data_IF_688008302223
#
_entry.id   IF_688008302223
#
_cell.length_a   1.000
_cell.length_b   1.000
_cell.length_c   1.000
_cell.angle_alpha   90.00
_cell.angle_beta   90.00
_cell.angle_gamma   90.00
#
_symmetry.space_group_name_H-M   'P 1'
#
loop_
_entity.id
_entity.type
_entity.pdbx_description
1 polymer ?
#
# COMPACT_ATOMS: atom_id res chain seq x y z
N UNK A 1 -23.81 25.29 7.35
CA UNK A 1 -22.89 24.85 5.84
C UNK A 1 -22.53 23.85 5.95
N UNK A 2 -22.62 22.48 5.92
CA UNK A 2 -22.69 21.15 5.61
C UNK A 2 -21.78 20.80 4.60
N UNK A 3 -20.34 21.07 4.83
CA UNK A 3 -19.66 20.65 3.46
C UNK A 3 -19.38 19.44 4.21
N UNK A 4 -19.35 18.58 3.40
CA UNK A 4 -19.33 16.77 3.41
C UNK A 4 -17.53 17.12 3.31
N UNK A 5 -16.68 17.21 4.39
CA UNK A 5 -15.19 16.99 3.69
C UNK A 5 -14.70 15.32 3.13
N UNK A 6 -14.73 16.23 1.99
CA UNK A 6 -14.00 14.63 0.78
C UNK A 6 -13.04 13.87 1.62
N UNK A 7 -13.60 12.75 1.50
CA UNK A 7 -12.34 11.71 2.76
C UNK A 7 -11.06 11.91 1.63
N UNK A 8 -10.06 12.40 2.35
CA UNK A 8 -8.74 12.71 1.55
C UNK A 8 -8.08 11.45 1.21
N UNK A 9 -8.79 10.09 1.47
CA UNK A 9 -8.11 8.73 1.18
C UNK A 9 -8.84 7.97 -0.15
N UNK A 10 -9.99 9.21 -0.72
CA UNK A 10 -10.81 8.39 -1.84
C UNK A 10 -9.75 9.22 -3.28
N UNK A 11 -9.34 7.54 -3.98
CA UNK A 11 -8.32 7.83 -4.99
C UNK A 11 -7.00 8.52 -4.67
N UNK A 12 -6.57 8.22 -3.00
CA UNK A 12 -5.44 8.77 -3.13
C UNK A 12 -3.83 7.63 -3.48
N UNK A 13 -4.25 6.39 -2.74
CA UNK A 13 -3.49 5.58 -2.72
C UNK A 13 -1.94 5.87 -2.30
N UNK A 14 -1.78 6.82 -1.70
CA UNK A 14 -0.20 7.28 -1.22
C UNK A 14 0.40 6.21 -0.24
N UNK A 15 0.09 5.81 0.67
CA UNK A 15 0.35 4.22 1.51
C UNK A 15 1.14 3.69 0.52
N UNK A 16 -0.02 3.39 -0.89
CA UNK A 16 0.53 2.45 -1.44
C UNK A 16 1.64 2.90 -2.86
N UNK A 17 1.85 3.66 -2.98
CA UNK A 17 2.71 4.50 -4.05
C UNK A 17 4.41 4.79 -3.29
N UNK A 18 4.08 4.80 -2.15
CA UNK A 18 5.61 4.81 -1.40
C UNK A 18 6.46 3.65 -1.47
N UNK A 19 5.85 2.28 -1.96
CA UNK A 19 6.33 0.94 -1.94
C UNK A 19 6.13 0.43 -3.01
N UNK A 20 6.59 -0.24 -3.63
CA UNK A 20 6.83 -1.43 -4.78
C UNK A 20 5.75 -2.99 -4.25
N UNK A 21 6.16 -3.36 -3.09
CA UNK A 21 5.88 -4.44 -2.71
C UNK A 21 5.20 -3.93 -0.89
N UNK A 22 4.03 -4.89 -0.74
CA UNK A 22 3.81 -4.71 0.33
C UNK A 22 5.07 -4.94 1.55
N UNK A 23 5.47 -4.49 2.53
CA UNK A 23 6.58 -4.50 3.33
C UNK A 23 6.09 -5.33 4.22
N UNK A 24 5.78 -6.63 4.46
CA UNK A 24 6.11 -7.74 5.08
C UNK A 24 7.14 -7.73 6.22
N UNK A 25 6.73 -7.78 7.68
CA UNK A 25 8.06 -8.37 8.46
C UNK A 25 8.22 -9.96 8.48
N UNK A 26 9.16 -10.71 8.86
CA UNK A 26 9.58 -11.70 8.44
C UNK A 26 8.68 -12.81 9.24
N UNK A 27 8.46 -12.42 10.37
CA UNK A 27 7.14 -13.12 11.09
C UNK A 27 5.81 -12.93 10.85
N UNK A 28 5.54 -12.15 10.02
CA UNK A 28 3.61 -11.93 9.37
C UNK A 28 4.48 -12.98 7.83
N UNK A 29 5.48 -12.64 6.86
CA UNK A 29 5.87 -13.34 6.10
C UNK A 29 5.42 -14.85 6.46
N UNK A 30 5.64 -15.82 7.46
CA UNK A 30 5.45 -16.82 8.08
C UNK A 30 3.67 -17.26 7.75
N UNK A 31 3.36 -16.48 8.55
CA UNK A 31 1.93 -16.30 8.65
C UNK A 31 0.82 -15.78 7.44
N UNK A 32 1.45 -15.75 6.21
CA UNK A 32 0.81 -15.09 5.43
C UNK A 32 0.37 -16.26 4.66
N UNK A 33 -0.78 -16.55 4.04
CA UNK A 33 -1.16 -17.36 2.92
C UNK A 33 -0.53 -17.71 1.88
N UNK A 34 -0.51 -19.01 1.33
CA UNK A 34 0.38 -19.06 0.06
C UNK A 34 -0.07 -18.40 -0.72
N UNK A 35 -1.21 -18.34 -1.21
CA UNK A 35 -1.81 -17.55 -2.41
C UNK A 35 -1.49 -15.66 -1.97
N UNK A 36 -1.13 -15.22 -1.08
CA UNK A 36 -0.47 -13.97 -1.15
C UNK A 36 1.06 -13.98 -1.22
N UNK A 37 1.67 -15.29 -0.39
CA UNK A 37 3.36 -15.14 -1.05
C UNK A 37 3.62 -15.14 -2.37
N UNK A 38 2.88 -16.50 -3.00
CA UNK A 38 2.87 -16.56 -4.57
C UNK A 38 2.91 -15.42 -5.37
N UNK A 39 1.84 -14.21 -4.52
CA UNK A 39 1.72 -13.19 -5.43
C UNK A 39 3.17 -12.17 -5.25
N UNK A 40 3.21 -11.86 -4.03
CA UNK A 40 4.53 -11.16 -3.55
C UNK A 40 5.73 -11.76 -4.39
N UNK A 41 5.78 -13.09 -4.59
CA UNK A 41 7.26 -13.97 -5.65
C UNK A 41 6.87 -13.52 -7.02
N UNK A 42 5.93 -13.91 -7.10
CA UNK A 42 5.82 -13.78 -8.42
C UNK A 42 5.93 -12.08 -9.28
N UNK A 43 5.67 -11.01 -8.73
CA UNK A 43 5.43 -9.52 -8.54
C UNK A 43 7.12 -9.35 -8.47
N UNK A 44 7.79 -10.21 -7.12
CA UNK A 44 9.53 -9.95 -6.82
C UNK A 44 10.55 -10.26 -7.89
N UNK A 45 9.64 -11.50 -8.98
CA UNK A 45 10.71 -12.24 -10.14
C UNK A 45 10.36 -11.52 -11.06
N UNK A 46 9.45 -10.20 -11.10
CA UNK A 46 9.26 -9.65 -12.34
C UNK A 46 10.14 -8.91 -13.15
N UNK A 47 10.36 -8.32 -14.37
CA UNK A 47 11.56 -7.37 -14.46
C UNK A 47 10.75 -5.87 -13.97
N UNK A 48 9.80 -5.88 -13.70
CA UNK A 48 9.39 -4.83 -13.17
C UNK A 48 10.04 -4.07 -11.94
N UNK A 49 10.56 -4.66 -11.14
CA UNK A 49 11.60 -4.13 -10.04
C UNK A 49 12.62 -3.09 -10.70
N UNK A 50 12.17 -1.49 -10.72
CA UNK A 50 12.99 -0.79 -11.04
C UNK A 50 12.10 0.44 -10.38
N UNK A 51 12.56 0.90 -8.79
CA UNK A 51 12.74 1.57 -8.15
C UNK A 51 11.06 2.51 -8.27
N UNK A 52 10.32 2.20 -8.81
CA UNK A 52 9.49 3.26 -9.41
C UNK A 52 8.00 2.84 -9.74
N UNK A 53 7.74 1.39 -9.54
CA UNK A 53 6.58 1.20 -9.59
C UNK A 53 5.35 1.37 -8.31
N UNK A 54 4.00 1.52 -8.08
CA UNK A 54 3.03 1.50 -7.01
C UNK A 54 3.09 0.19 -6.76
N UNK A 55 2.81 -0.37 -4.97
CA UNK A 55 2.70 -1.62 -4.58
C UNK A 55 1.20 -2.22 -5.26
N UNK A 56 1.86 -3.61 -5.41
CA UNK A 56 1.33 -4.53 -6.58
C UNK A 56 -0.32 -4.00 -6.37
N UNK A 57 -0.42 -4.29 -4.52
CA UNK A 57 -1.56 -3.99 -4.17
C UNK A 57 -2.47 -2.79 -4.28
N UNK A 58 -1.47 -1.86 -4.97
CA UNK A 58 -2.57 -0.74 -5.14
C UNK A 58 -3.81 -1.20 -6.54
N UNK A 59 -4.79 -0.79 -5.90
CA UNK A 59 -5.58 -0.75 -6.97
C UNK A 59 -5.97 1.00 -7.24
N UNK A 60 -4.98 1.07 -9.22
CA UNK A 60 -4.68 2.27 -9.64
C UNK A 60 -6.36 3.09 -10.19
N UNK A 61 -7.41 2.48 -9.72
CA UNK A 61 -8.81 2.72 -10.09
C UNK A 61 -9.36 3.33 -9.15
N UNK A 62 -9.10 3.18 -7.69
CA UNK A 62 -10.13 3.61 -6.83
C UNK A 62 -8.94 4.31 -5.80
N UNK A 63 -7.97 3.95 -5.73
CA UNK A 63 -6.68 4.45 -4.98
C UNK A 63 -6.53 3.51 -3.65
N UNK A 64 -7.40 2.75 -3.58
CA UNK A 64 -7.40 1.74 -2.82
C UNK A 64 -6.55 0.46 -2.26
N UNK A 65 -5.95 -0.32 -1.60
CA UNK A 65 -5.33 -1.12 -1.27
C UNK A 65 -6.81 -3.00 -1.54
N UNK A 66 -5.98 -3.07 -2.34
CA UNK A 66 -7.02 -4.52 -2.86
C UNK A 66 -6.86 -5.57 -1.60
N UNK A 67 -5.79 -5.66 -0.87
CA UNK A 67 -5.98 -6.78 0.75
C UNK A 67 -6.28 -5.90 1.92
N UNK A 68 -6.31 -4.66 1.84
CA UNK A 68 -6.99 -3.58 3.06
C UNK A 68 -7.04 -4.62 4.54
N UNK A 69 -7.57 -5.57 4.64
CA UNK A 69 -7.72 -6.29 5.32
C UNK A 69 -6.73 -7.30 5.94
N UNK A 70 -6.06 -7.49 4.82
CA UNK A 70 -4.86 -8.99 5.02
C UNK A 70 -2.91 -7.92 5.05
N UNK A 71 -3.44 -6.09 5.47
CA UNK A 71 -1.93 -5.36 4.71
C UNK A 71 -1.26 -6.36 6.28
N UNK A 72 0.38 -5.89 6.00
CA UNK A 72 1.16 -6.05 7.04
C UNK A 72 0.99 -5.28 7.66
N UNK A 73 2.16 -5.44 9.09
CA UNK A 73 1.66 -4.56 10.24
C UNK A 73 2.22 -3.00 9.64
N UNK A 74 3.10 -2.69 9.50
CA UNK A 74 3.46 -1.50 8.76
C UNK A 74 2.44 -0.84 8.10
N UNK A 75 2.30 -1.41 7.05
CA UNK A 75 0.67 -1.22 6.37
C UNK A 75 -0.47 -0.28 7.22
N UNK A 76 -0.36 -1.16 8.41
CA UNK A 76 -1.85 -1.15 9.67
C UNK A 76 -1.39 0.19 10.39
N UNK A 77 -0.06 0.58 10.86
CA UNK A 77 0.38 1.57 11.64
C UNK A 77 0.73 2.47 10.60
N UNK A 78 0.33 2.94 9.31
CA UNK A 78 0.32 4.04 8.79
C UNK A 78 -0.94 4.48 8.63
N UNK A 79 -1.79 5.05 9.85
CA UNK A 79 -2.66 5.80 9.53
C UNK A 79 -3.06 7.24 8.90
N UNK A 80 -4.26 7.42 7.66
CA UNK A 80 -4.30 8.42 7.01
C UNK A 80 -4.06 9.75 8.17
N UNK A 81 -3.07 10.81 7.35
CA UNK A 81 -3.01 11.90 7.67
C UNK A 81 -1.90 12.15 9.17
N UNK A 82 -0.78 10.45 9.48
CA UNK A 82 0.12 11.24 10.35
C UNK A 82 1.44 11.55 9.63
N UNK A 83 2.30 11.42 10.03
CA UNK A 83 3.31 12.94 9.73
C UNK A 83 4.03 11.93 8.67
N UNK A 84 4.40 10.83 8.25
CA UNK A 84 4.97 10.36 6.82
C UNK A 84 3.93 10.31 6.06
N UNK A 85 2.27 10.40 6.29
CA UNK A 85 1.83 10.27 5.34
C UNK A 85 1.00 11.70 4.75
N UNK A 86 1.26 12.73 5.41
CA UNK A 86 1.50 14.26 5.01
C UNK A 86 3.09 14.54 4.64
N UNK A 87 4.44 13.94 4.65
CA UNK A 87 5.31 13.91 4.19
C UNK A 87 5.22 13.54 2.74
N UNK A 88 5.01 12.42 2.54
CA UNK A 88 4.91 11.65 1.39
C UNK A 88 3.82 12.19 0.50
N UNK A 89 3.12 13.08 0.77
CA UNK A 89 2.13 14.25 -0.19
C UNK A 89 2.86 15.04 -0.67
N UNK A 90 4.35 15.47 -0.03
CA UNK A 90 4.84 16.87 -0.66
C UNK A 90 5.73 16.59 -2.16
N UNK A 91 5.59 14.58 -1.96
CA UNK A 91 6.86 14.33 -2.90
C UNK A 91 6.18 14.01 -4.05
N UNK A 92 4.59 13.20 -4.33
CA UNK A 92 4.15 13.17 -5.04
C UNK A 92 2.96 13.82 -5.69
#
# INVERSE_FOLDING_TARGET
>A
MNTTVANPCDNCGICCLAFALPPFDANELVKASDELLQQVDAYAHSARYRRINPCLWLDLHSGKCKHHKSRPVLCRWFEPGCLACNELRLYV
#
